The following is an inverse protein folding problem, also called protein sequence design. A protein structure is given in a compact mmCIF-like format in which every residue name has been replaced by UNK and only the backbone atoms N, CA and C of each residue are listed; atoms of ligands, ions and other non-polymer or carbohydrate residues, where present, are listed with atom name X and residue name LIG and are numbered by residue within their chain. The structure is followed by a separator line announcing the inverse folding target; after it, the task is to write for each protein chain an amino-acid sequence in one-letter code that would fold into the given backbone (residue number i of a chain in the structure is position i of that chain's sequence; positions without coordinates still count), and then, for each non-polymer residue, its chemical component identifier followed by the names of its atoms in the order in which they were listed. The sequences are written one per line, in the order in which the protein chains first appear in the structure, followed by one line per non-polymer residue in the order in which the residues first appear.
data_IF_815770204005
#
_entry.id   IF_815770204005
#
_cell.length_a   1.000
_cell.length_b   1.000
_cell.length_c   1.000
_cell.angle_alpha   90.00
_cell.angle_beta   90.00
_cell.angle_gamma   90.00
#
_symmetry.space_group_name_H-M   'P 1'
#
loop_
_entity.id
_entity.type
_entity.pdbx_description
1 polymer ?
#
# COMPACT_ATOMS: atom_id res chain seq x y z
N UNK A 1 7.63 13.52 -4.38
CA UNK A 1 8.05 15.28 -4.46
C UNK A 1 9.21 15.37 -5.51
N UNK A 2 9.29 16.11 -6.40
CA UNK A 2 10.34 16.82 -7.14
C UNK A 2 11.31 15.55 -7.90
N UNK A 3 10.26 14.21 -8.22
CA UNK A 3 10.89 13.41 -9.51
C UNK A 3 11.23 12.71 -8.08
N UNK A 4 11.63 12.55 -7.31
CA UNK A 4 11.76 11.66 -6.26
C UNK A 4 10.58 10.77 -5.52
N UNK A 5 10.74 9.33 -6.25
CA UNK A 5 9.16 8.44 -5.37
C UNK A 5 10.30 8.01 -4.48
N UNK A 6 9.14 8.23 -3.54
CA UNK A 6 9.12 8.01 -1.83
C UNK A 6 10.00 6.14 -1.74
N UNK A 7 9.14 5.14 -2.48
CA UNK A 7 9.25 3.57 -3.13
C UNK A 7 8.23 3.58 -3.58
N UNK A 8 8.22 2.30 -4.12
CA UNK A 8 6.86 1.67 -5.05
C UNK A 8 5.74 1.35 -4.14
N UNK A 9 4.71 1.80 -5.15
CA UNK A 9 3.36 1.79 -4.02
C UNK A 9 3.15 0.24 -3.54
N UNK A 10 2.61 1.16 -2.27
CA UNK A 10 2.09 -0.31 -1.52
C UNK A 10 1.50 -1.89 -2.07
N UNK A 11 0.50 -1.21 -3.04
CA UNK A 11 -0.07 -2.73 -3.97
C UNK A 11 0.50 -3.54 -4.94
N UNK A 12 1.93 -2.52 -5.15
CA UNK A 12 2.33 -3.39 -6.46
C UNK A 12 3.22 -4.63 -5.49
N UNK A 13 3.50 -5.83 -6.32
CA UNK A 13 3.76 -7.20 -5.86
C UNK A 13 5.82 -6.97 -5.91
N UNK A 14 6.32 -5.57 -6.56
CA UNK A 14 7.55 -5.28 -6.61
C UNK A 14 8.17 -4.58 -5.13
N UNK A 15 7.72 -5.13 -4.08
CA UNK A 15 7.77 -4.53 -2.58
C UNK A 15 8.86 -5.04 -1.62
N UNK A 16 8.93 -5.96 -1.79
CA UNK A 16 9.97 -6.71 -1.14
C UNK A 16 11.09 -6.24 -0.82
N UNK A 17 10.82 -5.10 0.95
CA UNK A 17 11.74 -5.39 1.41
C UNK A 17 13.37 -4.02 1.03
N UNK A 18 13.69 -3.22 1.70
CA UNK A 18 14.61 -2.90 2.28
C UNK A 18 15.02 -1.19 1.83
N UNK A 19 14.85 -0.37 1.01
CA UNK A 19 14.80 1.19 0.91
C UNK A 19 13.53 1.76 1.87
N UNK A 20 14.38 2.82 2.64
CA UNK A 20 13.70 3.73 3.25
C UNK A 20 13.32 4.46 2.22
N UNK A 21 11.95 5.34 2.74
CA UNK A 21 11.33 6.16 1.84
C UNK A 21 11.70 7.53 1.33
N UNK A 22 12.41 7.98 0.95
CA UNK A 22 12.48 9.14 0.81
C UNK A 22 11.53 10.76 0.61
N UNK A 23 10.16 10.22 0.86
CA UNK A 23 9.25 11.28 1.58
C UNK A 23 8.99 11.10 2.75
N UNK A 24 8.75 11.28 3.61
CA UNK A 24 8.37 11.03 5.27
C UNK A 24 6.89 11.05 4.97
N UNK A 25 6.08 10.03 5.53
CA UNK A 25 4.48 10.18 6.03
C UNK A 25 4.31 9.88 7.42
N UNK A 26 3.15 11.39 7.24
CA UNK A 26 2.88 11.82 8.54
C UNK A 26 1.32 11.53 9.38
N UNK A 27 0.61 10.94 10.14
CA UNK A 27 -0.17 10.95 10.57
C UNK A 27 -0.38 12.08 11.89
N UNK A 28 -1.16 13.27 11.51
CA UNK A 28 -0.76 14.11 12.67
C UNK A 28 0.56 14.58 12.77
N UNK A 29 0.26 14.27 14.50
CA UNK A 29 2.23 14.95 14.76
C UNK A 29 3.02 13.47 14.69
N UNK A 30 2.75 11.96 14.23
CA UNK A 30 3.28 10.78 14.52
C UNK A 30 3.97 10.61 12.90
N UNK A 31 5.35 9.99 13.01
CA UNK A 31 6.16 9.59 11.50
C UNK A 31 5.81 8.16 11.06
N UNK A 32 5.21 7.67 10.00
CA UNK A 32 4.44 6.40 9.72
C UNK A 32 5.06 5.48 8.90
N UNK A 33 6.79 6.42 8.22
CA UNK A 33 7.63 5.71 7.70
C UNK A 33 8.39 4.56 8.08
N UNK A 34 8.32 3.64 7.51
CA UNK A 34 8.89 2.29 8.16
C UNK A 34 9.77 1.95 6.80
N UNK A 35 11.12 1.28 7.12
CA UNK A 35 11.90 0.88 6.08
C UNK A 35 10.63 -0.40 4.64
N UNK A 36 11.06 -0.20 3.69
CA UNK A 36 10.64 -0.86 3.00
C UNK A 36 9.27 -0.40 2.66
N UNK A 37 8.28 0.21 2.96
CA UNK A 37 7.10 0.75 2.78
C UNK A 37 6.47 1.39 3.80
N UNK A 38 6.28 2.49 3.09
CA UNK A 38 5.54 4.00 3.80
C UNK A 38 4.24 3.09 4.22
N UNK A 39 3.57 3.34 5.47
CA UNK A 39 1.90 2.80 5.82
C UNK A 39 1.20 3.50 4.48
N UNK A 40 0.32 2.70 3.79
CA UNK A 40 -0.85 3.10 3.35
C UNK A 40 -2.20 3.70 4.40
N UNK A 41 -2.51 4.75 4.68
CA UNK A 41 -3.50 4.92 5.41
C UNK A 41 -4.43 6.00 4.64
N UNK A 42 -5.73 5.08 5.28
CA UNK A 42 -6.89 5.44 4.05
C UNK A 42 -7.42 6.75 4.72
N UNK A 43 -7.95 8.00 4.07
CA UNK A 43 -7.94 9.02 4.19
C UNK A 43 -9.54 9.65 4.73
N UNK A 44 -9.75 8.78 5.75
CA UNK A 44 -11.42 8.89 6.30
C UNK A 44 -11.45 10.36 7.40
N UNK A 45 -12.41 11.04 7.03
CA UNK A 45 -12.15 12.74 8.17
C UNK A 45 -11.08 13.08 8.08
N UNK A 46 -10.30 13.67 7.04
CA UNK A 46 -8.82 14.75 7.21
C UNK A 46 -9.33 15.37 6.74
N UNK A 47 -8.83 16.45 7.99
CA UNK A 47 -9.00 18.16 7.74
C UNK A 47 -8.05 18.66 6.86
N UNK A 48 -7.14 17.92 6.84
CA UNK A 48 -6.34 18.53 5.46
C UNK A 48 -4.64 17.59 5.29
N UNK A 49 -4.30 17.59 4.16
CA UNK A 49 -3.15 17.59 3.93
C UNK A 49 -2.17 18.35 3.26
N UNK A 50 -0.47 18.24 3.99
CA UNK A 50 0.00 19.00 3.99
C UNK A 50 1.44 18.82 3.37
N UNK A 51 1.50 19.33 2.44
CA UNK A 51 3.15 19.11 1.36
C UNK A 51 4.05 19.82 1.97
N UNK A 52 5.19 19.37 2.34
CA UNK A 52 6.15 20.04 2.67
C UNK A 52 7.70 19.18 1.29
N UNK A 53 7.58 20.37 0.64
CA UNK A 53 9.07 20.40 -0.97
C UNK A 53 10.43 20.27 -0.36
N UNK A 54 10.86 19.51 -0.06
CA UNK A 54 12.34 19.96 0.03
C UNK A 54 12.93 18.86 1.08
N UNK A 55 14.24 19.13 1.82
CA UNK A 55 14.88 18.68 2.44
C UNK A 55 14.36 19.00 3.74
N UNK A 56 13.54 17.96 4.59
CA UNK A 56 12.99 18.46 6.12
C UNK A 56 13.72 17.54 7.68
N UNK A 57 14.58 16.91 7.06
CA UNK A 57 15.36 15.85 8.20
C UNK A 57 15.56 16.63 9.20
N UNK A 58 16.02 18.01 9.36
CA UNK A 58 16.11 18.75 10.60
C UNK A 58 14.66 18.66 11.80
N UNK A 59 13.30 18.93 11.23
CA UNK A 59 12.32 18.77 12.15
C UNK A 59 11.93 17.77 11.93
N UNK A 60 11.66 16.65 10.69
CA UNK A 60 11.17 15.46 10.50
C UNK A 60 11.89 13.86 10.78
N UNK A 61 13.24 14.38 10.95
CA UNK A 61 13.87 13.31 11.24
C UNK A 61 14.05 12.33 10.03
N UNK A 62 14.08 10.89 9.71
CA UNK A 62 14.48 10.03 8.69
C UNK A 62 13.59 10.55 7.85
N UNK A 63 13.60 9.82 6.77
CA UNK A 63 13.11 9.65 5.37
C UNK A 63 12.37 11.22 4.77
N UNK A 64 13.25 12.24 5.57
CA UNK A 64 12.43 13.07 4.89
C UNK A 64 13.42 14.12 3.90
N UNK A 65 13.87 13.50 3.02
CA UNK A 65 15.33 13.73 1.91
C UNK A 65 14.31 14.60 0.71
N UNK A 66 13.42 13.88 0.24
CA UNK A 66 12.76 15.06 -0.68
C UNK A 66 11.51 15.60 -0.22
N UNK A 67 10.91 15.38 1.18
CA UNK A 67 10.00 16.07 1.48
C UNK A 67 9.50 15.42 2.74
N UNK A 68 8.14 15.85 3.00
CA UNK A 68 7.16 15.46 4.06
C UNK A 68 5.68 15.37 3.50
N UNK A 69 5.01 14.22 3.83
CA UNK A 69 3.45 14.54 3.48
C UNK A 69 2.97 13.97 5.08
N UNK A 70 2.03 15.39 5.27
CA UNK A 70 1.35 15.06 6.60
C UNK A 70 -0.42 15.07 6.44
N UNK A 71 -1.07 13.88 6.69
CA UNK A 71 -2.60 13.54 6.78
C UNK A 71 -3.10 14.13 8.58
N UNK A 72 -3.57 15.28 8.59
CA UNK A 72 -4.19 15.83 9.60
C UNK A 72 -5.37 15.46 10.25
N UNK A 73 -5.65 14.69 11.16
CA UNK A 73 -7.26 14.30 11.20
C UNK A 73 -8.10 15.83 11.98
N UNK A 74 -9.35 15.17 11.84
CA UNK A 74 -10.27 16.27 12.45
C UNK A 74 -10.16 15.75 13.66
N UNK A 75 -10.08 16.30 14.97
CA UNK A 75 -9.99 15.84 16.48
C UNK A 75 -11.79 15.87 16.95
N UNK A 76 -11.78 15.31 18.16
CA UNK A 76 -13.01 15.63 18.78
C UNK A 76 -13.03 16.55 18.96
N UNK A 77 -14.27 17.28 19.01
CA UNK A 77 -14.56 18.69 19.32
C UNK A 77 -15.52 19.01 20.62
N UNK A 78 -15.42 20.02 21.06
CA UNK A 78 -16.18 20.03 22.51
C UNK A 78 -17.63 20.92 22.56
N UNK A 79 -17.71 21.47 20.88
CA UNK A 79 -18.63 22.44 21.09
C UNK A 79 -20.69 21.92 20.91
N UNK A 80 -20.27 20.84 19.85
CA UNK A 80 -21.74 20.30 19.21
C UNK A 80 -21.86 18.28 18.57
N UNK A 81 -22.38 18.00 18.96
CA UNK A 81 -22.96 16.80 18.63
C UNK A 81 -23.25 16.67 17.16
N UNK A 82 -22.64 16.27 16.17
CA UNK A 82 -22.78 15.99 15.08
C UNK A 82 -22.27 14.83 14.25
N UNK A 83 -22.96 14.58 12.93
CA UNK A 83 -22.09 13.60 12.19
C UNK A 83 -22.70 13.28 10.73
N UNK A 84 -21.85 12.44 9.94
CA UNK A 84 -21.89 12.52 8.74
C UNK A 84 -21.86 10.93 8.47
N UNK A 85 -22.70 10.77 7.59
CA UNK A 85 -22.68 9.45 6.46
C UNK A 85 -22.56 10.07 5.04
N UNK A 86 -21.43 9.49 4.58
CA UNK A 86 -21.10 9.38 3.12
C UNK A 86 -21.19 7.91 2.15
N UNK A 87 -21.93 8.21 1.18
CA UNK A 87 -21.66 7.13 0.57
C UNK A 87 -21.70 7.30 -0.97
N UNK A 88 -20.88 6.32 -1.94
CA UNK A 88 -20.14 6.81 -2.75
C UNK A 88 -19.99 5.71 -3.97
N UNK A 89 -20.53 5.87 -5.22
CA UNK A 89 -20.14 4.48 -6.02
C UNK A 89 -19.38 5.05 -7.30
N UNK A 90 -18.42 4.40 -7.94
CA UNK A 90 -17.55 4.85 -8.82
C UNK A 90 -17.43 3.40 -10.19
N UNK A 91 -16.89 3.65 -11.53
CA UNK A 91 -17.30 2.72 -12.81
C UNK A 91 -16.26 3.28 -12.81
N UNK A 92 -15.61 2.30 -12.99
CA UNK A 92 -14.54 2.12 -14.33
C UNK A 92 -14.72 1.47 -15.72
N UNK A 93 -14.08 2.23 -17.02
CA UNK A 93 -14.53 1.21 -18.27
C UNK A 93 -13.96 0.06 -18.22
N UNK A 94 -14.74 -1.01 -18.53
CA UNK A 94 -14.42 -2.06 -18.44
C UNK A 94 -13.59 -3.27 -17.49
N UNK A 95 -14.60 -2.64 -16.03
CA UNK A 95 -14.01 -2.86 -14.86
C UNK A 95 -15.21 -3.06 -14.08
N UNK A 96 -15.16 -3.47 -12.84
CA UNK A 96 -16.23 -3.89 -11.84
C UNK A 96 -16.74 -2.19 -11.14
N UNK A 97 -17.60 -2.40 -10.69
CA UNK A 97 -18.17 -1.14 -9.59
C UNK A 97 -17.66 -0.86 -8.38
N UNK A 98 -16.89 -0.12 -7.69
CA UNK A 98 -16.18 0.40 -6.32
C UNK A 98 -17.22 1.39 -5.76
N UNK A 99 -16.97 0.75 -4.82
CA UNK A 99 -18.12 1.17 -3.32
C UNK A 99 -17.99 1.72 -2.00
N UNK A 100 -17.93 2.93 -1.50
CA UNK A 100 -17.40 3.48 -1.02
C UNK A 100 -18.38 3.85 0.29
N UNK A 101 -18.39 2.99 1.89
CA UNK A 101 -19.03 4.13 2.63
C UNK A 101 -18.19 4.95 3.95
N UNK A 102 -18.09 6.26 4.34
CA UNK A 102 -17.90 6.42 5.72
C UNK A 102 -18.76 7.22 6.57
N UNK A 103 -18.61 7.02 7.82
CA UNK A 103 -19.38 7.13 8.90
C UNK A 103 -18.62 8.14 9.99
N UNK A 104 -19.17 9.66 10.08
CA UNK A 104 -17.99 9.99 11.74
C UNK A 104 -19.38 10.40 12.02
N UNK A 105 -18.99 10.21 13.36
CA UNK A 105 -19.86 11.07 14.91
C UNK A 105 -19.28 11.37 15.62
N UNK A 106 -19.15 13.17 16.08
CA UNK A 106 -18.66 13.89 17.02
C UNK A 106 -19.35 13.67 18.24
N UNK A 107 -19.21 13.43 19.39
CA UNK A 107 -19.63 13.63 20.95
C UNK A 107 -18.68 14.47 22.00
N UNK A 108 -19.71 15.71 22.04
CA UNK A 108 -19.50 15.70 23.65
C UNK A 108 -19.61 15.50 24.81
N UNK A 109 -18.99 14.79 25.21
CA UNK A 109 -19.86 13.71 26.84
C UNK A 109 -19.88 14.98 28.01
N UNK A 110 -19.04 16.17 27.72
CA UNK A 110 -19.24 17.20 29.10
C UNK A 110 -18.58 18.45 28.47
N UNK A 111 -18.52 19.65 29.23
CA UNK A 111 -17.69 20.74 28.86
C UNK A 111 -16.27 20.80 28.49
N UNK A 112 -15.61 19.57 28.98
CA UNK A 112 -13.77 19.00 28.88
C UNK A 112 -13.44 17.89 28.19
N UNK A 113 -14.30 17.11 27.94
CA UNK A 113 -13.96 15.88 27.10
C UNK A 113 -15.07 16.24 25.80
N UNK A 114 -14.70 15.66 24.71
CA UNK A 114 -15.38 14.91 23.40
C UNK A 114 -14.40 13.58 22.96
N UNK A 115 -15.50 12.80 22.44
CA UNK A 115 -15.22 11.61 21.66
C UNK A 115 -15.61 12.10 20.12
N UNK A 116 -14.82 11.27 18.92
CA UNK A 116 -14.77 11.05 18.01
C UNK A 116 -14.64 9.70 16.97
N UNK A 117 -15.91 8.95 16.59
CA UNK A 117 -15.72 7.88 15.70
C UNK A 117 -15.68 8.28 14.25
N UNK A 118 -14.74 7.44 13.66
CA UNK A 118 -14.99 7.34 12.32
C UNK A 118 -14.91 5.62 11.93
N UNK A 119 -15.65 5.35 11.06
CA UNK A 119 -15.41 4.19 10.62
C UNK A 119 -15.74 4.00 8.98
N UNK A 120 -14.78 3.52 8.17
CA UNK A 120 -14.89 3.09 6.69
C UNK A 120 -14.89 1.90 6.11
N UNK A 121 -15.26 1.75 4.88
CA UNK A 121 -15.10 0.90 4.00
C UNK A 121 -15.27 1.38 2.92
N UNK A 122 -14.11 0.76 2.08
CA UNK A 122 -14.28 1.18 0.24
C UNK A 122 -13.66 -0.03 -0.47
N UNK A 123 -14.32 -0.74 -1.16
CA UNK A 123 -13.91 -1.21 -2.05
C UNK A 123 -13.94 -1.00 -3.62
N UNK A 124 -12.24 -0.89 -3.88
CA UNK A 124 -12.04 -0.58 -5.32
C UNK A 124 -12.10 -1.58 -6.23
N UNK A 125 -13.05 -1.92 -7.32
CA UNK A 125 -13.94 -2.64 -8.13
C UNK A 125 -12.51 -3.24 -9.08
N UNK A 126 -11.90 -4.31 -9.43
CA UNK A 126 -10.58 -4.67 -10.40
C UNK A 126 -11.34 -3.71 -11.33
N UNK A 127 -10.20 -4.31 -12.90
CA UNK A 127 -9.87 -3.73 -14.27
C UNK A 127 -9.13 -4.23 -14.68
N UNK A 128 -8.58 -5.18 -14.22
CA UNK A 128 -7.25 -6.69 -14.72
C UNK A 128 -7.98 -8.23 -15.14
N UNK A 129 -7.82 -8.35 -16.33
CA UNK A 129 -8.38 -9.62 -16.43
C UNK A 129 -7.04 -10.72 -15.99
N UNK A 130 -7.74 -11.77 -15.28
CA UNK A 130 -6.65 -12.89 -15.55
C UNK A 130 -7.22 -13.81 -16.43
N UNK A 131 -6.07 -14.00 -17.79
CA UNK A 131 -6.39 -14.66 -18.70
C UNK A 131 -6.08 -16.08 -18.98
N UNK A 132 -6.20 -16.67 -19.60
CA UNK A 132 -6.05 -18.15 -19.19
C UNK A 132 -4.71 -18.72 -20.53
N UNK A 133 -4.07 -19.54 -20.28
CA UNK A 133 -2.51 -19.51 -20.99
C UNK A 133 -1.51 -20.50 -20.18
N UNK A 134 -0.66 -21.04 -21.14
CA UNK A 134 0.38 -22.08 -20.43
C UNK A 134 1.58 -21.50 -21.06
N UNK A 135 2.58 -21.99 -19.83
CA UNK A 135 4.18 -21.53 -21.36
C UNK A 135 4.72 -23.09 -20.89
N UNK A 136 5.73 -23.40 -22.05
CA UNK A 136 5.98 -24.59 -22.16
C UNK A 136 7.75 -24.76 -21.64
N UNK A 137 8.24 -25.18 -21.14
CA UNK A 137 9.80 -24.92 -20.49
C UNK A 137 10.75 -24.82 -21.43
N UNK A 138 10.34 -24.89 -22.98
CA UNK A 138 11.41 -24.45 -24.16
C UNK A 138 11.22 -22.41 -24.39
N UNK A 139 10.39 -22.27 -23.50
CA UNK A 139 9.88 -20.66 -23.46
C UNK A 139 10.57 -19.51 -22.23
N UNK A 140 11.08 -20.85 -21.31
CA UNK A 140 11.99 -20.36 -20.60
C UNK A 140 13.11 -19.71 -20.85
N UNK A 141 13.79 -18.69 -19.96
CA UNK A 141 15.13 -18.23 -20.42
C UNK A 141 16.08 -19.65 -20.18
N UNK A 142 15.94 -20.49 -18.97
CA UNK A 142 16.41 -21.66 -19.00
C UNK A 142 16.76 -22.80 -20.01
N UNK A 143 15.84 -22.48 -20.56
CA UNK A 143 15.82 -23.36 -22.09
C UNK A 143 16.09 -22.43 -23.24
N UNK A 144 17.34 -22.90 -24.08
CA UNK A 144 17.87 -22.29 -24.82
C UNK A 144 18.43 -23.09 -26.15
N UNK A 145 18.04 -22.75 -27.86
CA UNK A 145 17.89 -23.42 -28.71
C UNK A 145 19.45 -23.04 -28.84
N UNK A 146 20.23 -24.03 -29.28
CA UNK A 146 21.79 -23.39 -30.23
C UNK A 146 21.56 -22.53 -30.72
N UNK A 147 22.60 -21.72 -31.15
CA UNK A 147 22.66 -20.23 -32.00
C UNK A 147 21.50 -19.11 -31.88
N UNK A 148 20.77 -18.96 -30.16
CA UNK A 148 20.22 -18.01 -30.27
C UNK A 148 21.30 -16.34 -29.97
N UNK A 149 21.06 -15.60 -30.65
CA UNK A 149 21.64 -14.39 -30.75
C UNK A 149 21.04 -13.44 -29.68
N UNK A 150 22.34 -12.91 -28.51
CA UNK A 150 22.17 -11.82 -28.06
C UNK A 150 21.87 -10.50 -28.52
N UNK A 151 21.29 -9.25 -27.65
CA UNK A 151 21.01 -8.26 -28.82
C UNK A 151 22.32 -7.62 -28.89
N UNK A 152 23.74 -7.75 -28.52
CA UNK A 152 24.50 -7.22 -28.79
C UNK A 152 25.38 -7.92 -30.02
N UNK A 153 24.28 -8.98 -30.44
CA UNK A 153 25.45 -9.79 -31.51
C UNK A 153 25.67 -11.27 -31.14
N UNK A 154 26.21 -11.32 -29.63
CA UNK A 154 26.91 -12.27 -29.72
C UNK A 154 25.82 -13.65 -29.67
N UNK A 155 26.73 -14.84 -30.26
CA UNK A 155 26.06 -16.10 -30.33
C UNK A 155 25.93 -16.94 -28.89
N UNK A 156 25.00 -17.39 -28.63
CA UNK A 156 25.29 -18.19 -26.88
C UNK A 156 24.91 -19.53 -27.10
N UNK A 157 25.53 -20.42 -26.49
CA UNK A 157 25.52 -21.74 -26.97
C UNK A 157 24.00 -22.36 -26.36
N UNK A 158 23.67 -23.11 -26.31
CA UNK A 158 22.36 -24.16 -26.14
C UNK A 158 22.35 -24.26 -24.56
N UNK A 159 20.91 -24.46 -23.86
CA UNK A 159 20.72 -24.68 -22.57
C UNK A 159 19.63 -25.66 -22.90
N UNK A 160 20.14 -26.64 -21.87
CA UNK A 160 18.71 -27.39 -21.96
C UNK A 160 17.90 -27.23 -20.58
N UNK A 161 18.05 -26.43 -19.81
CA UNK A 161 17.13 -26.36 -19.20
C UNK A 161 17.89 -26.75 -17.91
N UNK A 162 16.82 -27.00 -16.17
CA UNK A 162 17.34 -26.89 -14.97
C UNK A 162 18.45 -28.86 -15.11
N UNK A 163 17.92 -29.71 -15.78
CA UNK A 163 18.08 -30.94 -16.05
C UNK A 163 19.20 -31.34 -17.31
N UNK A 164 20.83 -31.06 -17.23
CA UNK A 164 21.61 -31.42 -17.78
C UNK A 164 21.00 -32.65 -18.30
N UNK A 165 21.12 -33.10 -19.66
CA UNK A 165 20.39 -34.22 -20.52
C UNK A 165 19.40 -34.95 -20.95
N UNK A 166 18.39 -34.23 -20.43
CA UNK A 166 16.33 -34.14 -20.04
C UNK A 166 15.99 -33.02 -21.48
N UNK A 167 15.49 -33.71 -22.31
CA UNK A 167 14.53 -33.17 -23.39
C UNK A 167 13.05 -32.92 -22.54
N UNK A 168 12.85 -31.62 -22.81
CA UNK A 168 11.86 -30.98 -21.76
C UNK A 168 11.36 -30.01 -21.96
N UNK A 169 11.11 -29.83 -24.21
CA UNK A 169 10.59 -29.29 -25.12
C UNK A 169 9.42 -29.51 -25.06
N UNK A 170 8.96 -30.56 -24.70
CA UNK A 170 7.55 -30.46 -24.43
C UNK A 170 6.43 -30.60 -23.20
N UNK A 171 7.36 -30.20 -22.55
CA UNK A 171 6.61 -30.39 -21.15
C UNK A 171 5.98 -28.73 -20.42
N UNK A 172 4.86 -29.08 -20.60
CA UNK A 172 4.14 -27.67 -19.88
C UNK A 172 4.73 -27.11 -18.18
N UNK A 173 5.09 -26.07 -18.30
CA UNK A 173 5.49 -25.45 -17.10
C UNK A 173 4.91 -24.79 -15.98
N UNK A 174 4.17 -24.25 -16.89
CA UNK A 174 3.30 -23.28 -16.34
C UNK A 174 1.62 -23.25 -16.81
N UNK A 175 0.95 -23.31 -16.07
CA UNK A 175 -0.80 -23.23 -16.33
C UNK A 175 -1.37 -22.20 -15.73
N UNK A 176 -1.93 -21.15 -16.40
CA UNK A 176 -2.90 -20.24 -15.86
C UNK A 176 -4.34 -20.58 -15.88
N UNK A 177 -4.35 -21.36 -16.28
CA UNK A 177 -6.16 -21.76 -16.51
C UNK A 177 -7.23 -22.20 -15.73
N UNK A 178 -6.27 -22.18 -14.26
CA UNK A 178 -7.38 -22.58 -13.08
C UNK A 178 -7.53 -20.68 -12.17
N UNK A 179 -6.64 -20.17 -12.63
CA UNK A 179 -6.57 -18.51 -12.32
C UNK A 179 -7.70 -18.04 -12.94
N UNK A 180 -8.20 -18.13 -14.16
CA UNK A 180 -9.31 -17.47 -15.41
C UNK A 180 -10.08 -16.67 -13.87
N UNK A 181 -10.14 -15.11 -14.49
CA UNK A 181 -11.01 -14.15 -13.45
C UNK A 181 -11.02 -12.88 -14.46
N UNK A 182 -12.23 -12.26 -14.49
CA UNK A 182 -12.19 -11.29 -14.67
C UNK A 182 -12.28 -9.78 -13.81
N UNK A 183 -11.40 -8.88 -13.82
CA UNK A 183 -11.42 -7.62 -12.81
C UNK A 183 -10.94 -8.12 -11.89
N UNK A 184 -9.75 -9.37 -11.68
CA UNK A 184 -8.89 -9.69 -10.62
C UNK A 184 -8.14 -8.68 -9.82
N UNK A 185 -8.16 -7.88 -10.16
CA UNK A 185 -7.24 -6.72 -9.19
C UNK A 185 -7.90 -5.86 -8.47
N UNK A 186 -8.99 -6.34 -7.68
CA UNK A 186 -9.82 -5.69 -6.96
C UNK A 186 -8.60 -5.30 -5.20
N UNK A 187 -9.44 -4.25 -4.68
CA UNK A 187 -8.88 -3.64 -3.33
C UNK A 187 -9.95 -3.30 -2.51
N UNK A 188 -9.85 -3.91 -1.12
CA UNK A 188 -10.75 -3.30 0.10
C UNK A 188 -9.75 -2.88 0.97
N UNK A 189 -10.53 -1.32 1.19
CA UNK A 189 -9.97 -0.80 2.50
C UNK A 189 -10.86 -1.36 4.04
N UNK A 190 -10.65 -1.64 4.76
CA UNK A 190 -11.56 -1.03 5.90
C UNK A 190 -11.06 -0.61 7.54
N UNK A 191 -11.58 -0.11 7.91
CA UNK A 191 -10.92 0.40 9.08
C UNK A 191 -11.91 1.36 10.21
N UNK A 192 -11.34 1.82 11.36
CA UNK A 192 -12.13 2.69 12.33
C UNK A 192 -10.77 3.50 12.82
N UNK A 193 -11.84 4.76 13.34
CA UNK A 193 -10.56 5.38 14.45
C UNK A 193 -11.67 6.02 14.81
N UNK A 194 -11.20 5.74 17.09
CA UNK A 194 -11.82 6.26 17.44
C UNK A 194 -10.53 7.45 18.70
N UNK A 195 -11.62 8.75 18.45
CA UNK A 195 -10.29 10.05 19.05
C UNK A 195 -10.87 10.46 20.44
N UNK A 196 -10.13 10.73 21.12
CA UNK A 196 -10.76 11.82 22.48
C UNK A 196 -9.67 12.96 22.51
N UNK A 197 -10.97 13.87 23.64
CA UNK A 197 -10.55 15.08 23.73
C UNK A 197 -10.57 15.92 25.00
N UNK A 198 -9.44 15.91 26.19
CA UNK A 198 -9.95 16.29 27.06
C UNK A 198 -8.86 17.65 27.79
N UNK A 199 -9.61 18.48 28.22
CA UNK A 199 -9.10 19.73 28.52
C UNK A 199 -8.97 19.58 29.77
N UNK A 200 -7.61 19.61 30.46
CA UNK A 200 -7.52 19.85 32.27
C UNK A 200 -7.46 20.65 32.70
N UNK A 201 -7.34 21.62 31.84
CA UNK A 201 -8.08 22.82 32.47
C UNK A 201 -7.46 23.92 31.17
N UNK A 202 -7.72 25.23 31.25
CA UNK A 202 -8.06 26.26 30.45
C UNK A 202 -6.44 26.75 29.96
N UNK A 203 -5.30 25.72 30.14
CA UNK A 203 -4.13 26.17 29.16
C UNK A 203 -3.55 24.33 29.16
N UNK A 204 -4.29 23.50 29.34
CA UNK A 204 -3.63 21.88 29.32
C UNK A 204 -4.76 21.26 28.16
N UNK A 205 -4.29 20.53 27.21
CA UNK A 205 -5.08 19.67 26.75
C UNK A 205 -4.41 18.15 26.67
N UNK A 206 -5.04 17.25 26.50
CA UNK A 206 -4.17 15.77 26.23
C UNK A 206 -5.36 15.27 24.64
N UNK A 207 -4.63 15.19 24.09
CA UNK A 207 -5.80 14.27 22.74
C UNK A 207 -5.38 12.83 22.38
N UNK A 208 -5.96 12.15 22.43
CA UNK A 208 -5.58 10.53 21.65
C UNK A 208 -6.37 9.98 20.87
N UNK A 209 -5.43 8.97 19.68
CA UNK A 209 -6.57 8.36 19.29
C UNK A 209 -6.25 6.68 18.98
N UNK A 210 -6.89 5.39 18.84
CA UNK A 210 -6.42 4.81 18.22
C UNK A 210 -7.53 4.11 16.92
N UNK A 211 -6.59 3.97 15.90
CA UNK A 211 -6.99 3.24 15.03
C UNK A 211 -6.41 1.64 14.38
N UNK A 212 -7.61 1.28 13.81
CA UNK A 212 -7.11 0.21 13.46
C UNK A 212 -7.91 0.14 11.54
N UNK A 213 -6.73 -0.50 11.04
CA UNK A 213 -7.07 -0.35 9.31
C UNK A 213 -6.51 -2.49 8.93
N UNK A 214 -7.59 -2.26 7.88
CA UNK A 214 -7.07 -3.66 7.13
C UNK A 214 -7.05 -3.08 5.62
N UNK A 215 -6.10 -3.77 4.54
CA UNK A 215 -5.93 -3.43 3.12
C UNK A 215 -5.78 -4.99 2.60
N UNK A 216 -7.34 -5.63 2.07
CA UNK A 216 -7.10 -6.59 1.44
C UNK A 216 -6.83 -6.37 -0.29
N UNK A 217 -5.95 -6.76 -1.14
CA UNK A 217 -5.66 -6.30 -2.56
C UNK A 217 -5.14 -7.45 -2.89
N UNK A 218 -5.87 -7.56 -4.27
CA UNK A 218 -5.74 -8.96 -5.34
C UNK A 218 -5.04 -8.40 -6.40
N UNK A 219 -4.61 -9.63 -6.80
CA UNK A 219 -3.57 -9.01 -8.48
C UNK A 219 -2.76 -8.24 -8.33
N UNK A 220 -2.31 -7.79 -9.63
CA UNK A 220 -1.86 -7.08 -10.16
C UNK A 220 -2.24 -5.83 -10.90
N UNK A 221 -1.76 -4.33 -10.71
CA UNK A 221 -1.89 -2.96 -11.41
C UNK A 221 -1.02 -2.98 -12.64
N UNK A 222 -0.93 -4.03 -13.44
CA UNK A 222 0.22 -3.88 -14.52
C UNK A 222 -0.80 -4.81 -15.69
N UNK A 223 -0.55 -4.84 -16.57
CA UNK A 223 -1.34 -5.26 -17.88
C UNK A 223 0.36 -6.25 -18.99
N UNK A 224 0.04 -7.24 -19.30
CA UNK A 224 0.82 -7.69 -20.19
C UNK A 224 1.12 -7.03 -21.70
N UNK A 225 1.93 -6.62 -21.79
CA UNK A 225 1.73 -5.55 -23.34
C UNK A 225 1.77 -7.09 -24.72
N UNK A 226 1.83 -8.03 -24.54
CA UNK A 226 1.44 -9.23 -25.38
C UNK A 226 -0.04 -9.47 -25.51
N UNK A 227 -0.53 -9.18 -24.42
CA UNK A 227 -1.55 -9.52 -24.65
C UNK A 227 -2.69 -8.00 -25.12
N UNK A 228 -4.23 -8.12 -24.60
CA UNK A 228 -4.99 -6.99 -25.13
C UNK A 228 -4.95 -6.07 -23.74
N UNK A 229 -5.39 -5.16 -23.71
CA UNK A 229 -5.76 -4.01 -22.90
C UNK A 229 -6.09 -4.48 -21.99
N UNK A 230 -5.71 -4.01 -20.03
CA UNK A 230 -5.98 -4.61 -19.00
C UNK A 230 -5.67 -5.99 -18.99
N UNK A 231 -5.32 -7.22 -19.86
CA UNK A 231 -5.00 -8.54 -19.25
C UNK A 231 -3.85 -8.72 -19.18
N UNK A 232 -3.27 -9.85 -18.22
CA UNK A 232 -2.44 -10.48 -17.45
C UNK A 232 -2.45 -11.78 -17.90
N UNK A 233 -1.54 -12.98 -17.75
CA UNK A 233 -1.19 -14.26 -16.95
C UNK A 233 -0.50 -14.22 -16.18
N UNK A 234 -1.51 -14.31 -14.66
CA UNK A 234 0.06 -15.23 -13.34
C UNK A 234 -0.70 -16.37 -13.18
N UNK A 235 0.78 -17.13 -12.58
CA UNK A 235 0.71 -18.53 -12.55
C UNK A 235 0.69 -19.43 -11.01
N UNK A 236 0.45 -18.46 -10.16
CA UNK A 236 -0.22 -17.92 -8.94
C UNK A 236 -0.49 -17.57 -8.62
N UNK A 237 -1.55 -16.80 -6.96
CA UNK A 237 -2.50 -15.86 -6.67
C UNK A 237 -1.15 -14.61 -6.50
N UNK A 238 -1.72 -13.29 -7.09
CA UNK A 238 -0.68 -11.97 -6.30
C UNK A 238 -1.72 -11.60 -5.39
N UNK A 239 -1.49 -11.43 -3.59
CA UNK A 239 -2.15 -10.70 -2.60
C UNK A 239 -1.56 -9.81 -1.65
N UNK A 240 -1.93 -9.24 -1.07
CA UNK A 240 -1.76 -8.63 -0.12
C UNK A 240 -2.61 -8.46 0.77
N UNK A 241 -2.26 -8.56 2.37
CA UNK A 241 -3.19 -8.51 3.57
C UNK A 241 -2.38 -7.89 4.08
N UNK A 242 -2.47 -5.97 4.65
CA UNK A 242 -1.92 -5.08 5.53
C UNK A 242 -2.70 -5.12 6.02
N UNK A 243 -2.73 -5.40 7.66
CA UNK A 243 -3.28 -4.33 8.71
C UNK A 243 -2.43 -3.74 9.87
N UNK A 244 -3.24 -2.63 10.44
CA UNK A 244 -2.39 -1.74 11.28
C UNK A 244 -3.19 -1.63 12.52
N UNK A 245 -2.40 -1.34 13.99
CA UNK A 245 -3.14 -1.23 14.83
C UNK A 245 -2.19 0.16 15.25
N UNK A 246 -3.13 1.56 15.21
CA UNK A 246 -2.20 2.62 15.80
C UNK A 246 -2.71 3.01 16.87
N UNK A 247 -2.04 3.81 17.95
CA UNK A 247 -2.23 4.78 19.23
C UNK A 247 -1.47 5.55 19.08
N UNK A 248 -2.03 6.95 19.43
CA UNK A 248 -1.29 8.25 19.73
C UNK A 248 -1.89 8.73 20.47
N UNK A 249 -1.14 9.95 20.93
CA UNK A 249 -1.69 10.76 22.33
C UNK A 249 -0.76 11.92 21.67
N UNK A 250 -1.28 13.18 22.20
CA UNK A 250 -0.77 14.79 21.99
C UNK A 250 -0.59 15.17 23.74
N UNK A 251 0.22 15.75 24.37
CA UNK A 251 -0.12 16.73 25.39
C UNK A 251 0.49 17.82 24.77
N UNK A 252 -1.03 19.06 25.18
CA UNK A 252 -0.16 20.73 24.68
C UNK A 252 -0.84 21.33 25.91
N UNK A 253 0.12 22.18 25.97
CA UNK A 253 -0.15 23.63 27.03
C UNK A 253 0.95 24.63 27.29
N UNK A 254 0.19 25.14 28.23
CA UNK A 254 1.42 26.50 28.67
C UNK A 254 2.05 26.23 29.85
N UNK A 255 3.35 26.75 29.84
CA UNK A 255 4.41 26.35 31.18
C UNK A 255 4.98 27.76 31.28
N UNK A 256 4.40 28.63 32.22
CA UNK A 256 5.25 30.28 32.46
C UNK A 256 4.87 30.63 30.49
N UNK A 257 6.23 31.02 30.00
CA UNK A 257 6.17 31.51 28.82
C UNK A 257 6.27 30.58 27.92
N UNK A 258 6.34 29.36 28.14
CA UNK A 258 6.96 28.07 26.98
C UNK A 258 5.59 27.62 26.28
N UNK A 259 5.81 27.39 24.99
CA UNK A 259 4.21 26.62 24.94
C UNK A 259 4.96 25.51 25.09
N UNK A 260 4.09 23.69 25.34
CA UNK A 260 4.59 22.90 25.57
C UNK A 260 4.07 22.03 24.82
N UNK A 261 4.78 20.64 23.68
CA UNK A 261 4.02 20.09 23.11
C UNK A 261 4.87 18.92 23.13
N UNK A 262 3.81 17.73 23.56
CA UNK A 262 4.33 16.58 23.88
C UNK A 262 3.80 15.31 22.99
N UNK A 263 4.36 14.49 22.17
CA UNK A 263 3.34 13.32 21.54
C UNK A 263 4.25 12.04 21.58
N UNK A 264 3.31 11.36 21.38
CA UNK A 264 3.92 9.86 21.31
C UNK A 264 2.94 8.56 20.71
N UNK A 265 3.95 8.02 19.79
CA UNK A 265 2.57 7.32 19.41
C UNK A 265 3.23 5.65 19.40
N UNK A 266 2.65 4.44 19.24
CA UNK A 266 2.90 2.83 19.21
C UNK A 266 1.97 2.66 17.77
N UNK A 267 2.55 1.86 17.03
CA UNK A 267 2.23 1.38 15.79
C UNK A 267 2.72 0.39 15.79
N UNK A 268 1.65 -1.43 15.92
CA UNK A 268 2.03 -2.55 15.32
C UNK A 268 1.31 -2.83 14.17
N UNK A 269 1.85 -3.51 13.01
CA UNK A 269 1.80 -4.20 11.62
C UNK A 269 2.03 -5.21 11.05
N UNK A 270 0.90 -5.88 10.54
CA UNK A 270 1.53 -7.35 10.05
C UNK A 270 0.67 -7.06 8.49
N UNK A 271 1.85 -8.29 7.45
CA UNK A 271 1.37 -7.60 6.42
C UNK A 271 1.72 -9.10 5.66
N UNK A 272 0.90 -9.80 5.34
CA UNK A 272 0.87 -10.99 4.30
C UNK A 272 0.94 -10.75 3.40
N UNK A 273 1.83 -11.24 2.44
CA UNK A 273 1.95 -10.81 0.83
C UNK A 273 2.27 -12.55 -0.05
N UNK A 274 1.65 -12.45 -1.06
CA UNK A 274 2.04 -13.84 -2.00
C UNK A 274 2.41 -12.85 -3.42
N UNK A 275 3.44 -13.37 -3.88
CA UNK A 275 3.84 -12.56 -5.16
C UNK A 275 3.91 -13.76 -6.22
N UNK A 276 3.39 -13.60 -7.49
CA UNK A 276 3.79 -14.31 -8.09
C UNK A 276 5.30 -13.89 -9.14
N UNK A 277 6.19 -14.57 -8.71
CA UNK A 277 7.64 -14.24 -9.50
C UNK A 277 8.04 -14.78 -10.51
N UNK A 278 6.50 -15.78 -11.49
CA UNK A 278 7.02 -17.01 -12.44
C UNK A 278 7.77 -15.98 -13.65
N UNK A 279 6.99 -14.92 -14.08
CA UNK A 279 8.03 -14.20 -15.26
C UNK A 279 9.41 -13.67 -15.41
N UNK A 280 10.35 -14.33 -14.23
CA UNK A 280 12.01 -13.90 -13.78
C UNK A 280 12.12 -14.83 -14.23
N UNK A 281 11.41 -16.56 -14.17
CA UNK A 281 12.07 -17.45 -15.16
C UNK A 281 12.03 -17.41 -16.56
N UNK A 282 11.43 -16.57 -17.22
CA UNK A 282 11.36 -16.48 -18.52
C UNK A 282 12.68 -15.55 -19.10
N UNK A 283 12.79 -14.50 -17.77
CA UNK A 283 13.99 -13.10 -18.42
C UNK A 283 15.47 -13.64 -18.44
N UNK A 284 15.40 -14.92 -17.50
CA UNK A 284 16.31 -16.06 -17.03
C UNK A 284 18.05 -14.76 -17.20
N UNK A 285 18.01 -13.77 -16.23
CA UNK A 285 19.48 -13.46 -15.56
C UNK A 285 19.07 -13.38 -14.66
N UNK A 286 18.47 -13.23 -13.91
CA UNK A 286 18.23 -13.05 -12.25
C UNK A 286 18.04 -14.32 -10.83
N UNK A 287 17.84 -14.81 -11.88
CA UNK A 287 17.34 -16.25 -10.95
C UNK A 287 19.14 -17.20 -10.74
N UNK A 288 19.26 -17.24 -9.50
CA UNK A 288 20.42 -17.92 -9.32
C UNK A 288 20.36 -19.25 -9.44
N UNK A 289 20.89 -19.86 -9.93
CA UNK A 289 21.07 -21.61 -10.11
C UNK A 289 21.43 -22.32 -8.80
N UNK A 290 20.21 -22.27 -8.54
CA UNK A 290 20.07 -23.82 -7.25
C UNK A 290 19.93 -24.69 -7.69
#
# INVERSE_FOLDING_TARGET
IRGLASTTPNLTTAGVAGLAPNVAFYLDEQPLSQAGRNLDVYAADISRIEVLSGPQGTLFGASSQAGNVRLITNKADLSDSYGSVDLGTSFSPDGEASTNVEAVYNLPLNDRLAVRGVAYFDRQGGFIDQVAGTRNVSESARFRSGSAVRANGEVVGARAGFQAGADLSDVTMLDANALVEEDANDTTYSGARVSALYEINDTWRVSGSYMRQQIESEGVFFGDPDLDDYEIQRFSDDNIDDEFDNVNWTIEGRLSALDVLYTGAFTDRSTDQVIDYTDYLFVGQYLPYY
#
